data_IF_471555261161
#
_entry.id   IF_471555261161
#
_cell.length_a   1.000
_cell.length_b   1.000
_cell.length_c   1.000
_cell.angle_alpha   90.00
_cell.angle_beta   90.00
_cell.angle_gamma   90.00
#
_symmetry.space_group_name_H-M   'P 1'
#
loop_
_entity.id
_entity.type
_entity.pdbx_description
1 polymer ?
#
# COMPACT_ATOMS: atom_id res chain seq x y z
N UNK A 1 9.32 -9.64 -24.53
CA UNK A 1 8.11 -9.04 -24.96
C UNK A 1 7.13 -8.91 -23.69
N UNK A 2 6.33 -7.75 -23.92
CA UNK A 2 5.92 -7.79 -22.45
C UNK A 2 4.02 -8.81 -22.57
N UNK A 3 4.07 -9.66 -21.74
CA UNK A 3 2.86 -10.33 -22.00
C UNK A 3 1.70 -9.81 -21.56
N UNK A 4 0.93 -8.78 -22.54
CA UNK A 4 -0.48 -7.72 -22.44
C UNK A 4 -1.12 -8.98 -22.42
N UNK A 5 -2.29 -8.85 -21.58
CA UNK A 5 -3.87 -9.19 -21.73
C UNK A 5 -4.41 -8.52 -22.94
N UNK A 6 -5.00 -9.06 -24.18
CA UNK A 6 -5.70 -8.37 -25.34
C UNK A 6 -6.45 -7.73 -25.18
N UNK A 7 -6.79 -7.45 -23.67
CA UNK A 7 -7.69 -6.43 -23.20
C UNK A 7 -7.04 -6.14 -22.08
N UNK A 8 -7.47 -4.44 -21.59
CA UNK A 8 -7.61 -4.18 -20.65
C UNK A 8 -8.39 -4.68 -19.32
N UNK A 9 -7.76 -5.52 -18.42
CA UNK A 9 -8.24 -5.64 -16.98
C UNK A 9 -8.76 -4.17 -16.36
N UNK A 10 -10.57 -4.49 -16.31
CA UNK A 10 -10.80 -3.55 -14.98
C UNK A 10 -10.52 -3.65 -14.10
N UNK A 11 -10.11 -2.37 -13.43
CA UNK A 11 -9.79 -2.08 -11.92
C UNK A 11 -8.39 -2.40 -11.58
N UNK A 12 -7.55 -2.66 -12.66
CA UNK A 12 -6.29 -3.24 -12.48
C UNK A 12 -5.23 -1.94 -12.92
N UNK A 13 -4.16 -1.63 -12.44
CA UNK A 13 -3.63 -0.77 -12.71
C UNK A 13 -2.33 -1.23 -13.98
N UNK A 14 -1.65 -2.13 -13.59
CA UNK A 14 -0.74 -3.24 -14.22
C UNK A 14 -1.18 -3.42 -15.55
N UNK A 15 -0.94 -2.94 -17.05
CA UNK A 15 -1.33 -3.63 -18.11
C UNK A 15 -0.87 -4.64 -18.73
N UNK A 16 0.21 -5.02 -18.04
CA UNK A 16 0.71 -6.82 -18.50
C UNK A 16 1.05 -7.14 -17.09
N UNK A 17 1.66 -8.17 -17.10
CA UNK A 17 2.30 -9.30 -16.27
C UNK A 17 3.93 -9.85 -17.09
N UNK A 18 4.73 -9.24 -16.98
CA UNK A 18 6.32 -9.14 -17.04
C UNK A 18 6.94 -10.61 -16.54
N UNK A 19 7.84 -11.43 -17.09
CA UNK A 19 7.94 -12.82 -16.52
C UNK A 19 8.75 -11.90 -15.38
N UNK A 20 9.23 -12.93 -14.07
CA UNK A 20 10.00 -12.93 -13.18
C UNK A 20 11.27 -12.83 -13.63
N UNK A 21 12.14 -11.74 -13.77
CA UNK A 21 13.20 -11.26 -13.43
C UNK A 21 14.36 -12.19 -13.16
N UNK A 22 14.21 -13.09 -12.13
CA UNK A 22 15.18 -14.40 -11.59
C UNK A 22 14.62 -15.79 -12.56
N UNK A 23 13.54 -15.72 -13.47
CA UNK A 23 13.80 -16.49 -13.99
C UNK A 23 14.32 -16.65 -15.33
N UNK A 24 15.18 -17.86 -15.73
CA UNK A 24 15.87 -18.42 -16.98
C UNK A 24 14.74 -18.54 -18.02
N UNK A 25 13.46 -18.95 -17.56
CA UNK A 25 12.78 -19.34 -19.16
C UNK A 25 11.43 -17.87 -19.12
N UNK A 26 11.47 -17.81 -20.22
CA UNK A 26 10.30 -17.13 -20.53
C UNK A 26 8.96 -17.37 -21.14
N UNK A 27 7.53 -17.29 -21.02
CA UNK A 27 6.92 -17.68 -21.64
C UNK A 27 5.96 -17.06 -22.68
N UNK A 28 5.50 -17.08 -23.57
CA UNK A 28 4.53 -16.35 -24.74
C UNK A 28 3.33 -16.96 -24.78
N UNK A 29 2.16 -16.01 -24.73
CA UNK A 29 0.79 -16.33 -25.07
C UNK A 29 0.73 -16.04 -26.46
N UNK A 30 0.46 -17.40 -27.27
CA UNK A 30 0.37 -17.13 -28.90
C UNK A 30 -1.48 -18.07 -28.90
N UNK A 31 -1.66 -17.53 -30.27
CA UNK A 31 -2.99 -18.08 -30.73
C UNK A 31 -3.16 -19.15 -31.12
N UNK A 32 -3.60 -20.61 -30.55
CA UNK A 32 -3.31 -21.83 -30.74
C UNK A 32 -4.62 -21.64 -32.38
N UNK A 33 -5.17 -21.08 -32.49
CA UNK A 33 -6.49 -21.30 -33.59
C UNK A 33 -7.70 -21.45 -33.06
N UNK A 34 -7.82 -22.02 -31.79
CA UNK A 34 -9.37 -22.40 -30.99
C UNK A 34 -9.75 -20.95 -30.51
N UNK A 35 -9.22 -19.77 -30.93
CA UNK A 35 -9.94 -18.95 -30.06
C UNK A 35 -9.96 -18.20 -28.95
N UNK A 36 -9.14 -19.24 -28.14
CA UNK A 36 -9.11 -19.41 -26.35
C UNK A 36 -8.43 -17.55 -26.22
N UNK A 37 -8.01 -16.77 -26.82
CA UNK A 37 -7.52 -15.78 -26.82
C UNK A 37 -8.67 -14.40 -26.41
N UNK A 38 -9.60 -14.71 -27.67
CA UNK A 38 -11.27 -13.88 -27.73
C UNK A 38 -12.20 -13.87 -26.72
N UNK A 39 -11.86 -15.45 -25.83
CA UNK A 39 -12.39 -15.99 -24.59
C UNK A 39 -11.66 -15.30 -23.72
N UNK A 40 -10.80 -14.35 -23.42
CA UNK A 40 -9.92 -14.51 -22.23
C UNK A 40 -11.13 -13.71 -21.66
N UNK A 41 -10.79 -13.73 -19.79
CA UNK A 41 -11.65 -12.79 -18.73
C UNK A 41 -11.16 -11.41 -18.73
N UNK A 42 -12.62 -10.40 -18.82
CA UNK A 42 -12.03 -9.47 -18.71
C UNK A 42 -11.85 -8.87 -17.13
N UNK A 43 -11.79 -9.66 -16.11
CA UNK A 43 -11.32 -9.21 -14.73
C UNK A 43 -10.82 -10.26 -14.16
N UNK A 44 -9.39 -10.31 -13.65
CA UNK A 44 -8.96 -11.24 -12.71
C UNK A 44 -9.47 -10.50 -11.54
N UNK A 45 -9.71 -12.08 -10.58
CA UNK A 45 -9.63 -12.08 -8.98
C UNK A 45 -8.84 -12.23 -8.31
N UNK A 46 -8.61 -11.33 -7.24
CA UNK A 46 -7.90 -11.02 -6.36
C UNK A 46 -7.44 -12.49 -5.38
N UNK A 47 -6.45 -13.47 -5.36
CA UNK A 47 -5.94 -14.30 -4.47
C UNK A 47 -5.44 -13.85 -3.36
N UNK A 48 -5.61 -14.14 -2.54
CA UNK A 48 -5.57 -14.02 -0.72
C UNK A 48 -4.39 -15.07 -0.21
N UNK A 49 -3.10 -15.40 -0.10
CA UNK A 49 -2.62 -16.12 1.02
C UNK A 49 -1.90 -15.54 1.98
N UNK A 50 -2.32 -16.98 3.29
CA UNK A 50 -1.20 -16.32 4.48
C UNK A 50 0.61 -16.57 4.22
N UNK A 51 0.79 -15.23 4.91
CA UNK A 51 2.19 -15.14 5.00
C UNK A 51 2.88 -15.89 6.19
N UNK A 52 3.58 -17.15 5.92
CA UNK A 52 4.14 -17.68 7.30
C UNK A 52 5.24 -17.06 8.09
N UNK A 53 5.47 -15.79 7.91
CA UNK A 53 7.15 -15.05 7.83
C UNK A 53 6.64 -14.98 9.50
N UNK A 54 7.97 -15.40 10.55
CA UNK A 54 8.36 -15.77 11.81
C UNK A 54 8.61 -14.26 12.29
N UNK A 55 8.58 -13.10 11.55
CA UNK A 55 8.61 -11.61 11.92
C UNK A 55 7.69 -10.59 11.27
N UNK A 56 7.66 -9.39 11.91
CA UNK A 56 6.94 -8.85 10.99
C UNK A 56 7.55 -6.93 11.00
N UNK A 57 8.65 -6.70 11.75
CA UNK A 57 9.45 -5.96 11.25
C UNK A 57 10.05 -6.08 11.08
N UNK A 58 10.53 -5.12 10.01
CA UNK A 58 11.94 -5.39 8.57
C UNK A 58 12.87 -4.12 9.11
N UNK A 59 13.70 -4.21 9.31
CA UNK A 59 15.13 -3.27 9.63
C UNK A 59 15.95 -3.12 7.82
N UNK A 60 16.22 -1.77 8.19
CA UNK A 60 17.07 -0.90 7.31
C UNK A 60 18.24 -0.61 7.69
N UNK A 61 18.87 0.33 6.52
CA UNK A 61 20.38 0.72 7.09
C UNK A 61 20.69 1.83 5.90
N UNK A 62 19.48 2.23 5.02
CA UNK A 62 19.87 2.89 3.85
C UNK A 62 19.96 4.56 4.87
N UNK A 63 20.76 5.18 3.91
CA UNK A 63 20.76 6.73 4.21
C UNK A 63 19.55 7.28 3.74
N UNK A 64 19.01 6.59 3.07
CA UNK A 64 18.15 7.88 2.05
C UNK A 64 16.55 7.78 2.47
N UNK A 65 16.59 6.88 3.69
CA UNK A 65 15.36 7.26 4.52
C UNK A 65 15.34 7.13 5.72
N UNK A 66 14.14 8.22 6.57
CA UNK A 66 14.71 9.08 7.67
C UNK A 66 14.24 7.65 9.14
N UNK A 67 13.93 6.13 8.68
CA UNK A 67 13.86 5.18 9.53
C UNK A 67 14.25 3.85 8.75
N UNK A 68 14.55 3.44 10.49
CA UNK A 68 15.48 2.17 10.60
C UNK A 68 14.28 1.01 10.65
N UNK A 69 13.36 0.73 10.54
CA UNK A 69 12.21 0.01 10.67
C UNK A 69 10.69 0.38 10.42
N UNK A 70 10.14 -0.55 9.74
CA UNK A 70 8.73 -0.41 8.87
C UNK A 70 8.16 -1.80 9.59
N UNK A 71 6.82 -2.10 9.20
CA UNK A 71 5.87 -2.64 9.13
C UNK A 71 4.89 -2.69 7.57
N UNK A 72 4.58 -3.72 7.49
CA UNK A 72 3.82 -3.86 6.08
C UNK A 72 2.86 -5.23 6.69
N UNK A 73 2.03 -5.05 6.65
CA UNK A 73 0.75 -6.40 7.38
C UNK A 73 0.66 -7.11 6.15
N UNK A 74 0.66 -6.55 4.29
CA UNK A 74 0.32 -7.28 3.37
C UNK A 74 1.70 -6.97 3.10
N UNK A 75 1.69 -8.49 1.58
CA UNK A 75 2.63 -8.40 0.69
C UNK A 75 1.76 -8.07 -0.72
N UNK A 76 2.28 -7.43 -1.72
CA UNK A 76 1.11 -6.66 -2.83
C UNK A 76 0.21 -6.00 -2.46
N UNK A 77 -0.25 -5.03 -3.30
CA UNK A 77 -1.32 -3.80 -2.81
C UNK A 77 -2.46 -3.77 -3.85
N UNK A 78 -3.78 -3.82 -3.15
CA UNK A 78 -5.14 -4.38 -4.15
C UNK A 78 -5.35 -2.56 -4.36
N UNK A 79 -4.83 -1.91 -4.41
CA UNK A 79 -4.64 -0.56 -4.71
C UNK A 79 -4.01 -0.05 -6.53
N UNK A 80 -3.12 -0.94 -6.85
CA UNK A 80 -2.84 -1.05 -8.59
C UNK A 80 -2.27 -0.02 -8.66
N UNK A 81 -1.75 0.48 -8.23
CA UNK A 81 -1.06 2.13 -8.59
C UNK A 81 0.18 1.72 -9.19
N UNK A 82 -0.02 1.87 -11.12
CA UNK A 82 1.60 1.22 -11.97
C UNK A 82 2.21 1.82 -11.37
N UNK A 83 2.71 3.01 -11.00
CA UNK A 83 3.83 3.65 -10.64
C UNK A 83 4.18 3.43 -9.28
N UNK A 84 3.98 1.97 -8.86
CA UNK A 84 4.22 1.46 -7.28
C UNK A 84 6.31 1.11 -7.35
N UNK A 85 6.58 1.69 -6.48
CA UNK A 85 8.30 1.58 -6.39
C UNK A 85 8.10 -0.31 -5.70
N UNK A 86 7.13 -0.59 -4.87
CA UNK A 86 7.07 -1.65 -4.47
C UNK A 86 6.63 -3.38 -5.09
N UNK A 87 6.64 -2.84 -6.42
CA UNK A 87 6.18 -4.28 -7.30
C UNK A 87 7.11 -4.88 -7.96
N UNK A 88 8.67 -4.61 -7.92
CA UNK A 88 9.95 -5.46 -8.04
C UNK A 88 9.62 -6.22 -7.16
N UNK A 89 9.08 -6.22 -5.54
CA UNK A 89 9.36 -7.38 -4.70
C UNK A 89 8.71 -8.21 -4.62
N UNK A 90 7.53 -8.67 -5.72
CA UNK A 90 6.90 -9.68 -5.82
C UNK A 90 7.93 -10.63 -6.66
N UNK A 91 9.06 -9.81 -7.66
CA UNK A 91 9.98 -11.13 -7.74
C UNK A 91 10.98 -12.00 -7.31
N UNK A 92 10.81 -11.75 -6.02
CA UNK A 92 11.17 -12.23 -4.61
C UNK A 92 10.05 -13.71 -4.12
N UNK A 93 9.23 -13.93 -4.92
CA UNK A 93 8.09 -14.51 -4.58
C UNK A 93 7.87 -15.55 -5.60
N UNK A 94 8.38 -15.77 -6.92
CA UNK A 94 8.42 -16.41 -7.91
C UNK A 94 7.32 -15.67 -9.09
N UNK A 95 7.13 -14.62 -8.60
CA UNK A 95 5.43 -13.63 -9.09
C UNK A 95 5.81 -12.54 -10.21
N UNK A 96 5.12 -12.37 -10.96
CA UNK A 96 5.27 -11.05 -11.82
C UNK A 96 4.97 -9.44 -11.20
N UNK A 97 6.01 -8.83 -11.55
CA UNK A 97 6.59 -7.44 -10.67
C UNK A 97 4.96 -6.63 -11.21
N UNK A 98 3.90 -7.13 -12.35
CA UNK A 98 3.00 -6.47 -13.18
C UNK A 98 1.83 -6.83 -12.31
N UNK A 99 0.74 -7.52 -13.13
CA UNK A 99 -0.58 -8.26 -12.42
C UNK A 99 -0.62 -8.68 -11.61
N UNK A 100 0.39 -9.56 -11.22
CA UNK A 100 0.62 -10.66 -9.31
C UNK A 100 0.82 -9.86 -8.64
N UNK A 101 0.99 -8.56 -8.22
CA UNK A 101 1.70 -7.53 -7.39
C UNK A 101 -0.36 -6.86 -6.85
N UNK A 102 -1.29 -6.84 -7.69
CA UNK A 102 -1.85 -6.11 -7.17
C UNK A 102 -3.36 -7.29 -7.63
N UNK A 103 -3.08 -8.47 -7.77
CA UNK A 103 -3.94 -9.79 -8.08
C UNK A 103 -3.30 -10.88 -6.42
N UNK A 104 -2.35 -11.39 -6.37
CA UNK A 104 -2.04 -12.28 -6.08
C UNK A 104 -1.17 -11.56 -4.21
N UNK A 105 -2.08 -11.51 -3.13
CA UNK A 105 -1.75 -10.57 -2.72
C UNK A 105 -1.25 -12.40 -1.03
N UNK A 106 -0.61 -11.59 -0.05
CA UNK A 106 0.01 -12.09 1.44
C UNK A 106 -0.58 -11.42 2.06
N UNK A 107 -1.25 -12.12 3.04
CA UNK A 107 -1.25 -11.19 4.38
C UNK A 107 -0.61 -12.09 5.62
N UNK A 108 -0.01 -11.37 6.82
CA UNK A 108 0.50 -11.48 7.76
C UNK A 108 -0.50 -11.82 8.85
N UNK A 109 -1.06 -13.04 9.18
CA UNK A 109 -2.06 -13.14 10.17
C UNK A 109 -1.98 -12.87 11.72
N UNK A 110 -0.50 -12.93 11.80
CA UNK A 110 -0.08 -13.41 13.47
C UNK A 110 0.83 -11.96 13.73
N UNK A 111 0.58 -10.89 12.78
CA UNK A 111 1.71 -9.72 12.73
C UNK A 111 1.11 -8.92 14.17
N UNK A 112 0.69 -9.19 14.84
CA UNK A 112 0.05 -8.15 16.15
C UNK A 112 0.98 -9.12 17.10
N UNK A 113 0.78 -10.89 17.24
CA UNK A 113 1.60 -11.03 18.14
C UNK A 113 2.58 -11.14 18.21
N UNK A 114 3.43 -11.55 16.66
CA UNK A 114 4.58 -11.02 16.30
C UNK A 114 5.22 -10.11 16.89
N UNK A 115 4.60 -8.97 16.61
CA UNK A 115 5.03 -7.58 17.09
C UNK A 115 5.16 -7.92 18.58
N UNK A 116 4.01 -7.90 19.29
CA UNK A 116 4.28 -7.95 20.68
C UNK A 116 5.60 -8.83 21.70
N UNK A 117 5.94 -10.08 20.96
CA UNK A 117 7.03 -10.84 21.12
C UNK A 117 8.55 -9.82 20.47
N UNK A 118 8.36 -9.26 19.16
CA UNK A 118 9.48 -8.37 19.18
C UNK A 118 10.02 -6.88 20.39
N UNK A 119 8.61 -6.41 20.59
CA UNK A 119 9.13 -5.52 21.47
C UNK A 119 8.91 -5.87 23.41
N UNK A 120 8.95 -7.25 23.41
CA UNK A 120 9.13 -7.69 24.30
C UNK A 120 10.63 -8.46 24.01
N UNK A 121 11.32 -8.27 23.41
CA UNK A 121 12.56 -8.90 23.55
C UNK A 121 13.66 -7.49 24.75
N UNK A 122 14.70 -7.80 25.18
CA UNK A 122 15.25 -7.68 26.56
C UNK A 122 16.48 -6.54 26.03
N UNK A 123 16.34 -6.56 24.65
CA UNK A 123 17.17 -5.61 23.97
C UNK A 123 16.53 -4.60 22.98
N UNK A 124 15.26 -4.72 23.21
CA UNK A 124 14.46 -3.98 22.12
C UNK A 124 14.80 -2.14 22.10
N UNK A 125 15.39 -2.03 21.80
CA UNK A 125 15.54 0.01 21.79
C UNK A 125 13.93 0.54 20.75
N UNK A 126 13.73 1.05 21.92
CA UNK A 126 12.31 1.89 20.92
C UNK A 126 12.57 3.09 20.13
N UNK A 127 12.12 3.33 18.59
CA UNK A 127 11.98 3.96 17.64
C UNK A 127 11.05 3.85 17.03
N UNK A 128 10.55 5.33 16.36
CA UNK A 128 9.15 5.43 15.18
C UNK A 128 9.58 4.00 14.41
N UNK A 129 8.06 3.50 14.13
CA UNK A 129 7.89 2.47 13.20
C UNK A 129 7.25 3.29 11.65
N UNK A 130 7.92 2.79 10.91
CA UNK A 130 6.98 3.00 9.35
C UNK A 130 6.06 2.39 9.27
N UNK A 131 4.91 2.44 9.15
CA UNK A 131 3.27 1.21 8.69
C UNK A 131 3.38 1.68 7.62
N UNK A 132 3.29 0.86 6.58
CA UNK A 132 2.52 0.47 4.86
C UNK A 132 3.51 1.49 3.95
N UNK A 133 4.88 1.58 4.31
CA UNK A 133 5.29 2.04 3.19
C UNK A 133 5.78 0.93 1.78
N UNK A 134 5.69 -0.03 1.77
CA UNK A 134 5.58 -0.58 0.76
C UNK A 134 4.51 -1.28 0.28
N UNK A 135 3.43 -1.72 0.98
CA UNK A 135 2.15 -1.82 0.86
C UNK A 135 1.04 -1.39 1.73
N UNK A 136 0.28 -0.60 1.01
CA UNK A 136 -1.00 0.17 1.79
C UNK A 136 -1.60 -0.72 3.41
N UNK A 137 -1.18 -0.49 4.45
CA UNK A 137 -1.98 -0.87 5.20
C UNK A 137 -3.15 -0.98 5.57
N UNK A 138 -3.99 0.00 4.65
CA UNK A 138 -5.25 0.64 4.51
C UNK A 138 -6.26 -0.09 3.47
N UNK A 139 -5.37 -0.85 2.30
CA UNK A 139 -5.78 -1.63 1.17
C UNK A 139 -7.21 -2.58 1.59
N UNK A 140 -8.01 -2.14 0.37
CA UNK A 140 -9.84 -2.74 0.39
C UNK A 140 -9.76 -4.24 1.08
N UNK A 141 -8.24 -5.12 0.88
CA UNK A 141 -8.95 -6.43 2.09
C UNK A 141 -8.84 -6.03 3.79
N UNK A 142 -8.25 -5.17 3.86
CA UNK A 142 -7.85 -4.88 5.66
C UNK A 142 -9.33 -4.61 6.24
N UNK A 143 -10.98 -4.09 5.12
CA UNK A 143 -11.84 -3.95 5.81
C UNK A 143 -12.29 -5.53 6.38
N UNK A 144 -11.74 -6.61 5.94
CA UNK A 144 -11.96 -8.07 6.39
C UNK A 144 -11.04 -8.43 7.14
N UNK A 145 -9.97 -8.04 6.98
CA UNK A 145 -8.81 -8.83 8.22
C UNK A 145 -8.61 -7.96 9.03
N UNK A 146 -8.83 -6.74 8.89
CA UNK A 146 -8.25 -6.36 10.89
C UNK A 146 -7.09 -6.46 11.39
N UNK A 147 -5.83 -6.81 10.25
CA UNK A 147 -4.86 -6.85 10.63
C UNK A 147 -3.81 -5.41 11.20
N UNK A 148 -4.30 -4.23 10.49
CA UNK A 148 -4.40 -2.88 10.73
C UNK A 148 -4.19 -2.81 11.80
N UNK A 149 -5.32 -2.72 12.30
CA UNK A 149 -5.96 -2.37 13.71
C UNK A 149 -5.33 -2.97 14.63
N UNK A 150 -5.16 -4.33 14.75
CA UNK A 150 -4.55 -5.07 15.53
C UNK A 150 -2.80 -4.99 16.16
N UNK A 151 -1.84 -4.56 14.81
CA UNK A 151 -0.73 -3.89 15.12
C UNK A 151 -1.07 -2.51 16.06
N UNK A 152 -1.93 -1.88 15.34
CA UNK A 152 -2.25 -0.44 15.63
C UNK A 152 -2.27 -0.75 17.57
N UNK A 153 -3.55 -1.94 17.71
CA UNK A 153 -3.73 -2.02 19.19
C UNK A 153 -2.86 -2.24 20.26
N UNK A 154 -2.01 -3.04 19.82
CA UNK A 154 -1.00 -3.88 20.04
C UNK A 154 0.35 -2.18 19.92
N UNK A 155 0.81 -1.72 19.32
CA UNK A 155 1.50 -0.08 18.88
C UNK A 155 0.97 0.87 20.54
N UNK A 156 -0.40 1.02 20.50
CA UNK A 156 -1.29 1.61 21.82
C UNK A 156 -0.39 1.33 22.51
N UNK A 157 -1.14 0.07 23.03
CA UNK A 157 -0.60 -1.00 24.53
C UNK A 157 0.64 -0.34 25.05
N UNK A 158 1.57 -0.48 24.21
CA UNK A 158 2.84 -0.43 24.08
C UNK A 158 3.57 0.31 24.39
N UNK A 159 2.86 2.04 24.06
CA UNK A 159 3.09 3.10 24.20
C UNK A 159 4.12 3.51 23.29
N UNK A 160 4.21 3.02 21.67
CA UNK A 160 5.07 2.80 20.97
C UNK A 160 4.59 3.69 19.59
N UNK A 161 5.70 4.49 19.57
CA UNK A 161 5.31 5.48 18.48
C UNK A 161 5.02 4.54 16.92
N UNK A 162 4.14 4.99 16.21
CA UNK A 162 4.46 4.90 14.45
C UNK A 162 4.12 6.03 13.66
N UNK A 163 4.26 6.06 12.51
CA UNK A 163 4.08 6.75 11.43
C UNK A 163 3.43 6.47 9.87
N UNK A 164 2.17 6.40 9.84
CA UNK A 164 1.66 5.72 8.73
C UNK A 164 1.59 6.53 7.27
N UNK A 165 1.27 5.71 6.26
CA UNK A 165 1.36 6.19 5.00
C UNK A 165 -0.13 5.55 4.55
N UNK A 166 -0.81 6.28 3.78
CA UNK A 166 -1.90 5.79 3.01
C UNK A 166 -2.53 6.37 2.02
N UNK A 167 -3.10 6.03 0.69
CA UNK A 167 -3.89 6.69 0.25
C UNK A 167 -5.82 6.08 0.45
N UNK A 168 -5.57 5.13 1.32
CA UNK A 168 -7.36 4.68 1.86
C UNK A 168 -8.14 5.76 2.38
N UNK A 169 -9.42 6.00 2.68
CA UNK A 169 -10.00 6.28 3.18
C UNK A 169 -10.73 5.56 4.51
N UNK A 170 -9.81 3.85 4.62
CA UNK A 170 -10.58 3.29 5.36
C UNK A 170 -9.43 3.34 6.80
N UNK A 171 -8.55 4.18 6.62
CA UNK A 171 -7.77 4.53 7.73
C UNK A 171 -9.04 5.47 8.98
N UNK A 172 -10.03 5.92 8.57
CA UNK A 172 -10.90 6.75 9.20
C UNK A 172 -12.03 5.48 10.45
N UNK A 173 -11.39 4.53 9.86
CA UNK A 173 -12.03 3.34 11.06
C UNK A 173 -11.46 3.15 11.92
N UNK A 174 -10.27 3.51 12.34
CA UNK A 174 -8.85 3.30 13.36
C UNK A 174 -9.08 4.84 14.07
N UNK A 175 -9.45 5.80 13.67
CA UNK A 175 -9.70 7.39 14.55
C UNK A 175 -9.70 7.00 15.91
N UNK A 176 -10.50 5.99 16.96
CA UNK A 176 -10.22 5.84 18.06
C UNK A 176 -9.20 5.55 18.21
N UNK A 177 -8.07 4.53 17.88
CA UNK A 177 -6.83 4.41 18.37
C UNK A 177 -5.82 5.45 17.81
N UNK A 178 -6.09 5.89 16.74
CA UNK A 178 -4.76 6.58 16.51
C UNK A 178 -5.08 8.30 16.71
N UNK A 179 -6.39 8.56 17.58
CA UNK A 179 -6.54 9.81 18.33
C UNK A 179 -6.04 9.69 19.58
N UNK A 180 -5.81 8.57 20.40
CA UNK A 180 -5.38 8.76 21.30
C UNK A 180 -3.82 8.29 21.46
N UNK A 181 -3.50 7.58 20.57
CA UNK A 181 -1.92 7.29 20.27
C UNK A 181 -1.55 9.17 19.69
N UNK A 182 -2.52 9.89 19.14
CA UNK A 182 -2.01 11.41 18.70
C UNK A 182 -2.07 12.40 20.42
N UNK A 183 -2.98 12.26 20.89
CA UNK A 183 -2.64 13.24 22.22
C UNK A 183 -1.39 12.54 23.11
N UNK A 184 -0.49 11.54 22.91
CA UNK A 184 0.57 11.30 23.41
C UNK A 184 1.47 11.88 22.69
N UNK A 185 1.29 11.82 21.52
CA UNK A 185 2.43 12.21 20.36
C UNK A 185 3.54 11.27 19.70
N UNK A 186 2.29 10.16 19.45
CA UNK A 186 2.96 9.18 18.87
C UNK A 186 2.39 8.51 17.98
N UNK A 187 1.88 9.32 17.03
CA UNK A 187 1.55 8.84 16.05
C UNK A 187 1.36 10.05 15.17
N UNK A 188 1.61 9.68 13.57
CA UNK A 188 1.35 10.46 12.63
C UNK A 188 1.05 10.04 11.32
N UNK A 189 0.15 10.66 10.54
CA UNK A 189 -0.51 10.28 9.43
C UNK A 189 -0.19 10.83 8.44
N UNK A 190 0.65 10.58 7.16
CA UNK A 190 0.47 11.16 5.76
C UNK A 190 -0.25 10.17 4.74
N UNK A 191 -1.08 11.03 4.25
CA UNK A 191 -1.56 10.68 3.46
C UNK A 191 -1.45 11.21 1.79
N UNK A 192 -1.16 10.24 1.06
CA UNK A 192 -1.08 10.60 -0.57
C UNK A 192 -2.03 10.58 -1.08
N UNK A 193 -1.38 12.16 -1.72
CA UNK A 193 -2.55 12.60 -2.97
C UNK A 193 -1.23 13.14 -4.03
N UNK A 194 -1.94 11.98 -5.38
CA UNK A 194 -1.00 12.05 -6.67
C UNK A 194 -1.42 13.35 -7.33
N UNK A 195 -2.74 13.62 -7.50
CA UNK A 195 -3.59 14.32 -8.13
C UNK A 195 -4.83 14.28 -8.13
N UNK A 196 -5.30 15.79 -8.38
CA UNK A 196 -6.58 16.04 -8.22
C UNK A 196 -7.56 15.59 -9.17
N UNK A 197 -7.27 15.68 -10.29
CA UNK A 197 -7.94 15.08 -11.56
C UNK A 197 -8.35 13.35 -11.43
N UNK A 198 -9.76 13.26 -11.56
CA UNK A 198 -10.24 12.09 -11.03
C UNK A 198 -10.19 10.69 -12.47
N UNK A 199 -10.31 11.26 -13.46
CA UNK A 199 -9.55 10.91 -14.61
C UNK A 199 -8.64 10.08 -14.92
N UNK A 200 -7.12 10.93 -14.41
CA UNK A 200 -6.19 10.54 -14.11
C UNK A 200 -5.80 9.42 -13.00
N UNK A 201 -6.27 9.79 -11.64
CA UNK A 201 -6.50 8.95 -10.37
C UNK A 201 -6.81 7.46 -11.07
N UNK A 202 -7.93 7.69 -11.28
CA UNK A 202 -8.26 6.32 -11.95
C UNK A 202 -7.51 5.42 -13.12
N UNK A 203 -6.60 5.88 -13.84
CA UNK A 203 -5.88 5.63 -14.32
C UNK A 203 -4.57 4.88 -13.85
N UNK A 204 -3.94 6.00 -12.81
CA UNK A 204 -2.59 5.33 -12.59
C UNK A 204 -2.99 4.36 -10.92
N UNK A 205 -4.38 4.55 -10.62
CA UNK A 205 -4.43 4.02 -9.17
C UNK A 205 -6.28 3.88 -9.00
N UNK A 206 -6.28 2.74 -10.28
CA UNK A 206 -8.14 2.44 -9.99
C UNK A 206 -8.61 2.21 -8.84
N UNK A 207 -7.98 1.67 -7.78
CA UNK A 207 -8.82 1.16 -6.35
C UNK A 207 -8.15 1.58 -5.59
N UNK A 208 -7.52 3.06 -5.62
CA UNK A 208 -7.37 3.88 -3.97
C UNK A 208 -8.72 4.60 -4.13
N UNK A 209 -8.31 5.86 -3.35
CA UNK A 209 -9.73 6.28 -2.98
C UNK A 209 -9.66 7.45 -4.11
N UNK A 210 -10.76 7.75 -4.02
CA UNK A 210 -10.61 9.44 -4.87
C UNK A 210 -9.90 10.30 -4.89
N UNK A 211 -9.51 11.49 -5.12
CA UNK A 211 -8.99 12.49 -5.21
C UNK A 211 -9.89 13.00 -3.69
N UNK A 212 -10.73 13.31 -4.40
CA UNK A 212 -11.65 14.13 -3.41
C UNK A 212 -11.84 13.67 -1.67
N UNK A 213 -12.40 11.95 -1.89
CA UNK A 213 -12.15 11.39 -0.79
C UNK A 213 -10.89 11.70 0.46
N UNK A 214 -9.68 11.33 -0.26
CA UNK A 214 -8.50 11.83 0.74
C UNK A 214 -8.48 12.67 0.92
N UNK A 215 -8.93 14.28 0.34
CA UNK A 215 -8.85 15.75 1.04
C UNK A 215 -10.23 15.34 2.12
N UNK A 216 -11.27 14.59 2.36
CA UNK A 216 -11.84 14.54 3.54
C UNK A 216 -11.40 13.93 4.33
N UNK A 217 -10.73 12.73 4.28
CA UNK A 217 -10.17 11.73 5.21
C UNK A 217 -8.70 12.66 5.72
N UNK A 218 -8.13 13.69 5.19
CA UNK A 218 -7.33 14.47 5.62
C UNK A 218 -8.14 15.19 7.09
N UNK A 219 -9.24 16.06 6.34
CA UNK A 219 -10.08 17.11 6.83
C UNK A 219 -10.47 16.31 8.59
N UNK A 220 -11.07 14.84 8.44
CA UNK A 220 -11.60 14.21 9.63
C UNK A 220 -10.44 13.51 10.33
N UNK A 221 -9.28 13.62 10.02
CA UNK A 221 -8.52 13.19 10.62
C UNK A 221 -8.01 13.80 11.40
N UNK A 222 -7.58 15.14 11.07
CA UNK A 222 -7.23 16.41 11.40
C UNK A 222 -8.44 17.14 12.69
N UNK A 223 -9.63 16.91 12.16
CA UNK A 223 -10.77 17.08 13.13
C UNK A 223 -10.51 16.53 14.45
N UNK A 224 -9.90 14.85 14.56
CA UNK A 224 -9.80 14.50 15.54
C UNK A 224 -8.63 14.59 16.22
N UNK A 225 -7.44 15.71 16.20
CA UNK A 225 -6.61 16.13 16.85
C UNK A 225 -5.39 14.81 16.27
N UNK A 226 -5.58 14.28 15.09
CA UNK A 226 -4.03 13.39 14.06
C UNK A 226 -3.67 14.30 13.65
N UNK A 227 -1.73 14.35 13.83
CA UNK A 227 -0.77 14.83 12.93
C UNK A 227 -1.17 14.29 11.76
N UNK A 228 -1.23 15.41 10.79
CA UNK A 228 -1.50 14.78 9.40
C UNK A 228 -0.39 15.40 8.33
N UNK A 229 0.24 15.04 7.52
CA UNK A 229 1.08 15.02 6.42
C UNK A 229 0.36 14.41 5.23
N UNK A 230 0.23 15.95 3.91
CA UNK A 230 0.03 15.45 2.87
C UNK A 230 1.72 14.85 2.03
N UNK A 231 1.17 13.87 1.51
CA UNK A 231 2.68 13.43 0.39
C UNK A 231 2.08 13.30 -0.71
N UNK A 232 2.44 14.64 -1.71
CA UNK A 232 2.47 14.67 -2.60
C UNK A 232 3.47 13.79 -4.06
N UNK A 233 2.92 12.89 -3.68
CA UNK A 233 3.65 11.58 -4.60
C UNK A 233 3.29 10.98 -5.75
N UNK A 234 3.14 10.18 -6.72
CA UNK A 234 5.13 10.76 -7.26
C UNK A 234 4.21 11.91 -8.12
N UNK A 235 5.65 12.87 -8.20
CA UNK A 235 5.55 13.63 -9.51
C UNK A 235 6.02 13.50 -10.52
N UNK A 236 5.30 12.98 -11.55
CA UNK A 236 5.75 12.67 -12.75
C UNK A 236 5.71 13.81 -13.21
N UNK A 237 6.40 14.10 -14.65
CA UNK A 237 6.33 15.70 -15.51
C UNK A 237 5.61 15.12 -16.28
N UNK A 238 4.96 15.86 -17.10
CA UNK A 238 3.54 16.39 -17.56
C UNK A 238 1.75 15.84 -17.57
N UNK A 239 2.18 14.75 -15.98
CA UNK A 239 0.81 14.42 -15.59
C UNK A 239 0.47 14.95 -14.06
N UNK A 240 1.43 15.18 -13.15
CA UNK A 240 1.34 15.63 -11.79
C UNK A 240 2.35 16.63 -11.42
N UNK A 241 3.31 16.90 -12.01
CA UNK A 241 4.06 17.83 -11.73
C UNK A 241 3.97 19.31 -11.06
N UNK A 242 2.78 19.53 -12.75
CA UNK A 242 1.41 21.13 -12.10
C UNK A 242 0.58 21.00 -11.16
N UNK A 243 0.51 20.19 -10.57
CA UNK A 243 -0.83 20.14 -9.84
C UNK A 243 0.13 20.29 -8.08
N UNK A 244 0.65 20.51 -7.77
CA UNK A 244 1.49 20.68 -6.45
C UNK A 244 1.02 21.53 -5.21
N UNK A 245 1.48 23.05 -6.11
CA UNK A 245 0.64 24.32 -5.38
C UNK A 245 -0.99 24.04 -5.13
N UNK A 246 -1.54 23.50 -6.24
CA UNK A 246 -3.51 23.47 -5.96
C UNK A 246 -3.55 22.26 -5.31
N UNK A 247 -2.83 20.93 -5.24
CA UNK A 247 -2.84 20.25 -3.95
C UNK A 247 -2.76 20.36 -2.18
N UNK A 248 -1.64 21.69 -1.97
CA UNK A 248 -1.38 21.78 -1.03
C UNK A 248 -2.52 23.05 -0.47
N UNK A 249 -2.67 23.78 -1.29
CA UNK A 249 -3.68 24.62 -1.40
C UNK A 249 -5.48 23.92 -0.98
N UNK A 250 -5.93 22.81 -1.53
CA UNK A 250 -6.61 22.26 -1.27
C UNK A 250 -6.94 21.73 -0.36
N UNK A 251 -5.66 20.95 0.46
CA UNK A 251 -5.46 20.29 1.46
C UNK A 251 -5.00 21.25 2.45
N UNK A 252 -5.07 22.27 2.76
CA UNK A 252 -5.15 23.67 3.80
C UNK A 252 -6.59 23.95 4.15
N UNK A 253 -7.47 23.78 2.96
CA UNK A 253 -9.14 24.47 3.58
C UNK A 253 -9.41 23.55 4.30
#
# INVERSE_FOLDING_TARGET
MSKRPPQPLRGRGARSAPDNRFETLSRELTDDGWGSLEQAPTSVCTTVQRDASRSVVVYNRSPDVPFDRSINPYRGCEHGCIYCFARPTHAYLGLSAGLDFETQLFYKPDAASLLREELARPNYVCAPIALGVNTDAYQPIERRLGITRGILETLQQCQHPVSLITKSSLIERDIDVLADMAQQNLTHVAVSITTLQPALARTLEPRAATPQRRLETIARLTEAGIPVSILVAPLIPVLTDSELESILAKARA
#
